data_IF_223844719554
#
_entry.id   IF_223844719554
#
_cell.length_a   1.000
_cell.length_b   1.000
_cell.length_c   1.000
_cell.angle_alpha   90.00
_cell.angle_beta   90.00
_cell.angle_gamma   90.00
#
_symmetry.space_group_name_H-M   'P 1'
#
loop_
_entity.id
_entity.type
_entity.pdbx_description
1 polymer ?
#
# COMPACT_ATOMS: atom_id res chain seq x y z
N UNK A 1 -14.48 12.35 36.56
CA UNK A 1 -13.04 11.92 36.02
C UNK A 1 -13.80 11.79 34.70
N UNK A 2 -13.51 12.50 33.80
CA UNK A 2 -13.35 12.52 32.28
C UNK A 2 -12.34 11.75 31.76
N UNK A 3 -12.44 10.39 31.44
CA UNK A 3 -11.44 9.81 30.92
C UNK A 3 -10.36 10.52 30.16
N UNK A 4 -9.51 10.28 29.85
CA UNK A 4 -8.36 10.50 29.15
C UNK A 4 -8.73 10.40 27.12
N UNK A 5 -8.92 11.41 26.89
CA UNK A 5 -9.35 11.14 25.20
C UNK A 5 -7.79 10.85 24.49
N UNK A 6 -8.18 9.15 24.03
CA UNK A 6 -7.24 8.54 23.63
C UNK A 6 -5.96 8.94 22.51
N UNK A 7 -4.61 8.91 22.94
CA UNK A 7 -4.30 9.53 21.82
C UNK A 7 -3.44 8.73 20.69
N UNK A 8 -4.57 8.32 20.04
CA UNK A 8 -4.63 7.66 18.28
C UNK A 8 -5.02 8.15 17.99
N UNK A 9 -3.87 8.62 16.65
CA UNK A 9 -4.26 9.11 15.25
C UNK A 9 -5.50 8.51 15.06
N UNK A 10 -6.03 8.81 13.82
CA UNK A 10 -7.19 8.26 13.34
C UNK A 10 -6.86 6.86 12.58
N UNK A 11 -5.61 6.91 11.36
CA UNK A 11 -4.71 5.76 11.11
C UNK A 11 -4.56 5.03 12.33
N UNK A 12 -4.11 4.85 13.32
CA UNK A 12 -4.66 3.69 13.92
C UNK A 12 -5.46 3.62 14.69
N UNK A 13 -6.58 4.26 14.93
CA UNK A 13 -7.83 3.69 14.72
C UNK A 13 -8.66 2.62 14.07
N UNK A 14 -8.40 3.62 12.55
CA UNK A 14 -8.76 2.67 11.67
C UNK A 14 -7.93 0.94 11.51
N UNK A 15 -6.88 1.32 12.14
CA UNK A 15 -6.09 0.13 11.73
C UNK A 15 -7.29 -0.85 13.03
N UNK A 16 -6.50 -0.48 13.92
CA UNK A 16 -7.86 -1.00 15.43
C UNK A 16 -8.81 -1.20 15.20
N UNK A 17 -9.77 -1.10 13.97
CA UNK A 17 -10.86 -1.32 13.70
C UNK A 17 -12.08 -0.04 14.50
N UNK A 18 -11.50 0.50 15.23
CA UNK A 18 -12.35 1.27 16.10
C UNK A 18 -12.76 2.75 14.72
N UNK A 19 -14.01 3.45 15.52
CA UNK A 19 -14.21 4.46 14.46
C UNK A 19 -13.26 5.24 14.69
N UNK A 20 -12.89 5.75 12.92
CA UNK A 20 -12.20 6.93 12.90
C UNK A 20 -12.54 7.51 11.92
N UNK A 21 -12.16 8.73 12.12
CA UNK A 21 -12.58 9.98 10.32
C UNK A 21 -12.11 9.64 9.40
N UNK A 22 -12.56 9.02 8.33
CA UNK A 22 -11.67 8.76 7.16
C UNK A 22 -11.76 10.53 6.48
N UNK A 23 -12.11 11.27 6.73
CA UNK A 23 -11.59 12.89 6.12
C UNK A 23 -10.51 13.42 6.75
N UNK A 24 -10.00 12.33 7.40
CA UNK A 24 -8.28 12.85 8.54
C UNK A 24 -7.43 13.60 7.25
N UNK A 25 -6.20 14.54 7.45
CA UNK A 25 -5.70 14.97 6.35
C UNK A 25 -4.69 13.85 6.19
N UNK A 26 -4.19 13.04 7.15
CA UNK A 26 -3.42 12.34 7.42
C UNK A 26 -3.76 10.96 6.11
N UNK A 27 -5.37 10.61 6.58
CA UNK A 27 -5.80 9.47 5.53
C UNK A 27 -5.89 9.91 4.26
N UNK A 28 -6.08 11.35 3.81
CA UNK A 28 -6.25 11.70 3.03
C UNK A 28 -4.79 12.14 1.79
N UNK A 29 -4.01 12.39 2.36
CA UNK A 29 -2.27 12.04 1.69
C UNK A 29 -2.15 11.03 1.72
N UNK A 30 -2.39 9.81 2.65
CA UNK A 30 -2.50 8.61 2.49
C UNK A 30 -2.68 7.99 0.92
N UNK A 31 -4.45 8.43 1.04
CA UNK A 31 -5.34 8.06 -0.39
C UNK A 31 -4.46 8.95 -1.56
N UNK A 32 -4.13 10.05 -1.46
CA UNK A 32 -3.60 10.67 -2.95
C UNK A 32 -2.35 10.27 -3.11
N UNK A 33 -1.14 9.61 -2.19
CA UNK A 33 -0.03 8.70 -2.67
C UNK A 33 -0.03 7.43 -3.01
N UNK A 34 -1.34 6.84 -2.39
CA UNK A 34 -1.50 5.26 -3.00
C UNK A 34 -1.96 5.08 -4.44
N UNK A 35 -2.78 6.48 -4.64
CA UNK A 35 -3.22 6.78 -6.07
C UNK A 35 -2.66 7.13 -6.85
N UNK A 36 -1.59 8.06 -6.64
CA UNK A 36 -0.31 8.55 -7.72
C UNK A 36 0.74 7.56 -8.02
N UNK A 37 0.96 6.79 -6.99
CA UNK A 37 1.77 5.58 -7.38
C UNK A 37 0.68 4.01 -8.27
N UNK A 38 -0.18 4.05 -8.08
CA UNK A 38 -0.99 2.87 -8.67
C UNK A 38 -1.41 3.40 -10.24
N UNK A 39 -1.47 4.45 -10.57
CA UNK A 39 -1.23 5.53 -11.54
C UNK A 39 -0.17 5.40 -12.51
N UNK A 40 1.24 5.88 -11.60
CA UNK A 40 2.23 5.69 -12.54
C UNK A 40 2.70 4.28 -12.45
N UNK A 41 2.41 3.49 -11.69
CA UNK A 41 2.45 2.06 -11.86
C UNK A 41 1.57 1.13 -12.77
N UNK A 42 0.62 1.84 -13.51
CA UNK A 42 -0.36 1.24 -14.76
C UNK A 42 0.60 2.18 -15.34
N UNK A 43 0.75 3.08 -15.73
CA UNK A 43 1.71 3.51 -17.07
C UNK A 43 2.85 3.21 -17.23
N UNK A 44 3.45 2.37 -16.62
CA UNK A 44 4.90 1.57 -16.50
C UNK A 44 4.25 0.65 -17.42
N UNK A 45 5.29 0.84 -18.62
CA UNK A 45 5.53 -0.37 -20.13
C UNK A 45 5.89 -1.94 -19.08
N UNK A 46 5.52 -3.18 -19.93
CA UNK A 46 5.47 -4.37 -19.28
C UNK A 46 7.13 -4.83 -19.22
N UNK A 47 8.17 -4.15 -19.78
CA UNK A 47 9.42 -4.25 -19.98
C UNK A 47 10.42 -3.55 -18.94
N UNK A 48 9.64 -2.64 -18.09
CA UNK A 48 10.44 -1.62 -17.09
C UNK A 48 10.37 -2.59 -15.85
N UNK A 49 10.70 -3.44 -15.74
CA UNK A 49 10.59 -4.51 -14.24
C UNK A 49 11.18 -3.87 -13.00
N UNK A 50 12.64 -3.10 -12.83
CA UNK A 50 12.95 -2.30 -12.03
C UNK A 50 12.26 -1.36 -11.41
N UNK A 51 11.32 -0.53 -12.74
CA UNK A 51 11.21 0.81 -12.33
C UNK A 51 9.52 0.13 -11.61
N UNK A 52 8.90 -0.86 -11.87
CA UNK A 52 7.85 -1.42 -11.27
C UNK A 52 7.82 -1.90 -9.97
N UNK A 53 8.89 -2.78 -9.68
CA UNK A 53 9.83 -3.08 -8.39
C UNK A 53 10.01 -1.42 -7.33
N UNK A 54 10.28 -0.56 -7.69
CA UNK A 54 10.28 0.49 -7.03
C UNK A 54 9.08 0.88 -6.70
N UNK A 55 8.38 1.73 -7.57
CA UNK A 55 7.04 1.63 -7.41
C UNK A 55 6.25 0.93 -6.36
N UNK A 56 5.76 -0.60 -6.53
CA UNK A 56 5.49 -1.40 -5.68
C UNK A 56 6.31 -1.38 -3.95
N UNK A 57 7.18 -1.48 -4.30
CA UNK A 57 7.54 -1.36 -2.95
C UNK A 57 7.65 0.14 -1.86
N UNK A 58 7.79 1.37 -2.64
CA UNK A 58 6.94 2.60 -2.11
C UNK A 58 5.56 2.45 -2.15
N UNK A 59 4.90 1.79 -2.94
CA UNK A 59 3.49 1.90 -2.48
C UNK A 59 2.85 1.20 -1.64
N UNK A 60 3.69 0.31 -0.91
CA UNK A 60 3.28 -0.99 -0.20
C UNK A 60 4.39 -0.76 1.49
N UNK A 61 5.24 0.28 0.82
CA UNK A 61 6.07 0.32 2.21
C UNK A 61 7.01 -0.56 2.48
N UNK A 62 7.51 -1.86 1.78
CA UNK A 62 8.11 -3.32 1.81
C UNK A 62 9.48 -3.11 0.81
N UNK A 63 10.32 -3.86 1.74
CA UNK A 63 11.44 -3.99 1.10
C UNK A 63 11.15 -5.47 0.55
N UNK A 64 10.42 -6.37 0.55
CA UNK A 64 9.91 -7.73 -0.33
C UNK A 64 9.74 -7.14 -1.55
N UNK A 65 10.31 -8.12 -2.81
CA UNK A 65 10.04 -7.95 -3.87
C UNK A 65 8.70 -8.43 -4.14
N UNK A 66 7.89 -7.82 -4.93
CA UNK A 66 6.62 -8.11 -5.19
C UNK A 66 6.28 -7.81 -6.48
N UNK A 67 5.60 -8.60 -7.41
CA UNK A 67 4.99 -8.82 -8.37
C UNK A 67 3.77 -8.17 -8.52
N UNK A 68 2.90 -7.23 -9.55
CA UNK A 68 1.97 -7.19 -9.60
C UNK A 68 1.81 -6.51 -10.83
N UNK A 69 1.04 -7.44 -11.21
CA UNK A 69 0.52 -6.91 -12.86
C UNK A 69 -0.59 -5.87 -13.17
N UNK A 70 -0.32 -4.74 -14.65
CA UNK A 70 -1.17 -3.67 -14.49
C UNK A 70 -2.61 -3.83 -15.21
N UNK A 71 -3.85 -3.23 -15.28
CA UNK A 71 -3.60 -2.49 -13.74
C UNK A 71 -3.83 -2.87 -12.72
N UNK A 72 -3.32 -1.95 -11.80
CA UNK A 72 -3.66 -2.22 -10.00
C UNK A 72 -4.15 -1.10 -9.53
N UNK A 73 -5.34 -1.13 -8.59
CA UNK A 73 -5.75 -0.13 -7.66
C UNK A 73 -5.93 -0.16 -6.24
N UNK A 74 -5.58 0.41 -5.47
CA UNK A 74 -5.28 0.59 -3.88
C UNK A 74 -5.97 2.06 -3.13
N UNK A 75 -6.41 1.68 -2.33
CA UNK A 75 -7.12 3.33 -1.46
C UNK A 75 -5.65 4.06 -0.41
N UNK A 76 -4.91 2.44 0.40
CA UNK A 76 -4.03 3.19 1.06
C UNK A 76 -2.97 2.95 0.85
N UNK A 77 -2.10 1.77 -0.23
CA UNK A 77 -1.14 1.68 -0.18
C UNK A 77 -0.95 0.46 1.01
N UNK A 78 -1.13 0.54 2.28
CA UNK A 78 -0.80 -0.69 3.11
C UNK A 78 -2.35 -1.46 3.98
N UNK A 79 -2.27 -2.60 4.20
CA UNK A 79 -2.71 -3.31 4.73
C UNK A 79 -4.61 -2.77 4.78
N UNK A 80 -4.83 -3.48 3.35
CA UNK A 80 -6.93 -3.53 3.33
C UNK A 80 -6.46 -4.69 2.77
N UNK A 81 -7.02 -5.89 3.70
CA UNK A 81 -6.47 -7.41 2.80
C UNK A 81 -7.62 -7.36 1.53
N UNK A 82 -7.58 -6.53 0.63
CA UNK A 82 -8.46 -6.58 -0.06
C UNK A 82 -7.37 -7.88 -1.29
N UNK A 83 -8.19 -8.78 -1.36
CA UNK A 83 -8.02 -10.00 -2.41
C UNK A 83 -7.48 -9.78 -3.97
N UNK A 84 -6.22 -9.04 -3.71
CA UNK A 84 -5.27 -9.04 -4.72
C UNK A 84 -4.34 -10.25 -4.77
N UNK A 85 -4.49 -10.93 -6.11
CA UNK A 85 -3.44 -12.25 -6.22
C UNK A 85 -2.08 -11.59 -6.50
N UNK A 86 -1.92 -11.55 -5.33
CA UNK A 86 -0.28 -11.22 -4.80
C UNK A 86 0.51 -12.17 -4.46
N UNK A 87 1.10 -12.50 -6.20
CA UNK A 87 1.85 -13.83 -6.45
C UNK A 87 3.12 -13.51 -5.71
N UNK A 88 3.59 -13.85 -4.45
CA UNK A 88 4.82 -13.73 -4.21
C UNK A 88 5.55 -14.69 -4.35
N UNK A 89 6.31 -14.79 -5.46
CA UNK A 89 7.39 -15.39 -6.23
C UNK A 89 8.36 -15.66 -5.24
N UNK A 90 8.70 -16.71 -4.66
CA UNK A 90 9.38 -16.96 -3.90
C UNK A 90 11.17 -16.73 -4.52
N UNK A 91 12.20 -16.24 -3.61
CA UNK A 91 13.09 -15.32 -4.50
C UNK A 91 13.39 -16.77 -4.47
N UNK A 92 14.07 -16.73 -6.23
CA UNK A 92 14.32 -17.50 -7.32
C UNK A 92 16.00 -17.92 -6.87
N UNK A 93 15.65 -19.25 -5.94
CA UNK A 93 17.27 -19.79 -5.45
C UNK A 93 17.54 -20.05 -6.99
N UNK A 94 18.41 -19.65 -7.85
CA UNK A 94 19.20 -19.67 -8.60
C UNK A 94 20.39 -20.97 -8.27
N UNK A 95 19.71 -22.20 -8.06
CA UNK A 95 21.12 -23.16 -7.98
C UNK A 95 21.37 -23.42 -9.57
N UNK A 96 22.87 -22.55 -9.37
CA UNK A 96 23.44 -23.36 -9.78
C UNK A 96 24.37 -25.21 -9.72
#
# INVERSE_FOLDING_TARGET
>A
MESSQNQMTEKQKMLNGQYYNAFDRDLIKDRKRAKSLCQKLNDIPDGSQEERVKIIKDLFQTERNCWIESPFRCDYGTNSAAKTSLSIAPPSTNKA
#
